data_IF_981223549122
#
_entry.id   IF_981223549122
#
_cell.length_a   1.000
_cell.length_b   1.000
_cell.length_c   1.000
_cell.angle_alpha   90.00
_cell.angle_beta   90.00
_cell.angle_gamma   90.00
#
_symmetry.space_group_name_H-M   'P 1'
#
loop_
_entity.id
_entity.type
_entity.pdbx_description
1 polymer ?
#
# COMPACT_ATOMS: atom_id res chain seq x y z
N UNK A 1 -11.62 -55.19 -3.60
CA UNK A 1 -11.64 -55.11 -1.70
C UNK A 1 -12.08 -53.42 -1.98
N UNK A 2 -13.21 -53.60 -1.16
CA UNK A 2 -14.18 -52.55 -1.31
C UNK A 2 -13.83 -51.74 0.23
N UNK A 3 -14.15 -50.46 -0.02
CA UNK A 3 -13.99 -49.49 0.89
C UNK A 3 -14.92 -48.48 0.64
N UNK A 4 -16.31 -48.19 1.40
CA UNK A 4 -17.10 -47.30 1.26
C UNK A 4 -16.92 -45.98 2.10
N UNK A 5 -17.49 -44.81 2.17
CA UNK A 5 -17.61 -44.08 2.58
C UNK A 5 -18.77 -43.43 2.65
N UNK A 6 -20.00 -43.11 3.21
CA UNK A 6 -21.25 -42.48 3.03
C UNK A 6 -21.01 -40.91 3.83
N UNK A 7 -22.56 -40.29 2.94
CA UNK A 7 -23.28 -39.65 3.94
C UNK A 7 -22.28 -37.83 3.58
N UNK A 8 -23.72 -37.05 3.42
CA UNK A 8 -24.81 -35.98 3.83
C UNK A 8 -24.67 -34.85 2.90
N UNK A 9 -25.93 -34.34 2.86
CA UNK A 9 -26.27 -32.83 2.74
C UNK A 9 -27.61 -32.56 1.88
N UNK A 10 -28.64 -32.53 2.77
CA UNK A 10 -30.06 -32.22 2.30
C UNK A 10 -29.97 -30.56 1.83
N UNK A 11 -31.16 -30.29 0.92
CA UNK A 11 -32.08 -29.05 0.48
C UNK A 11 -31.67 -27.81 0.41
N UNK A 12 -31.69 -27.23 -0.65
CA UNK A 12 -32.38 -25.69 -1.09
C UNK A 12 -33.58 -25.73 -2.01
N UNK A 13 -34.32 -25.45 -1.68
CA UNK A 13 -35.30 -24.72 -2.38
C UNK A 13 -35.36 -23.54 -3.20
N UNK A 14 -35.88 -23.37 -4.42
CA UNK A 14 -35.68 -21.95 -4.35
C UNK A 14 -37.30 -21.30 -4.51
N UNK A 15 -36.82 -20.15 -3.93
CA UNK A 15 -38.73 -19.48 -3.55
C UNK A 15 -38.45 -18.59 -4.29
N UNK A 16 -40.11 -18.42 -5.63
CA UNK A 16 -40.44 -17.75 -6.21
C UNK A 16 -40.60 -16.38 -5.77
N UNK A 17 -40.65 -15.57 -6.11
CA UNK A 17 -41.48 -14.00 -5.57
C UNK A 17 -41.23 -12.83 -7.04
N UNK A 18 -42.13 -13.04 -7.53
CA UNK A 18 -42.92 -12.22 -8.44
C UNK A 18 -43.50 -10.86 -7.99
N UNK A 19 -43.25 -9.74 -8.14
CA UNK A 19 -43.92 -8.52 -8.05
C UNK A 19 -43.70 -7.51 -9.40
N UNK A 20 -44.16 -7.45 -10.37
CA UNK A 20 -44.85 -5.99 -11.18
C UNK A 20 -45.35 -4.94 -10.21
N UNK A 21 -44.65 -3.83 -10.73
CA UNK A 21 -45.13 -2.63 -10.33
C UNK A 21 -44.87 -1.54 -11.14
N UNK A 22 -45.72 -0.63 -11.86
CA UNK A 22 -45.39 0.53 -12.78
C UNK A 22 -45.58 2.00 -12.69
N UNK A 23 -44.91 2.88 -13.51
CA UNK A 23 -45.44 4.03 -13.47
C UNK A 23 -44.56 5.27 -12.99
N UNK A 24 -44.59 6.69 -12.69
CA UNK A 24 -44.03 7.34 -13.99
C UNK A 24 -43.86 8.62 -13.52
N UNK A 25 -43.17 9.35 -14.30
CA UNK A 25 -42.83 10.68 -14.65
C UNK A 25 -42.29 12.20 -13.37
N UNK A 26 -41.87 13.27 -13.46
CA UNK A 26 -42.08 14.37 -14.81
C UNK A 26 -40.80 15.14 -14.06
N UNK A 27 -40.31 15.62 -15.70
CA UNK A 27 -39.80 16.92 -15.63
C UNK A 27 -39.15 17.81 -14.42
N UNK A 28 -37.93 18.48 -14.92
CA UNK A 28 -37.47 19.38 -14.90
C UNK A 28 -35.92 19.50 -14.50
N UNK A 29 -34.98 19.40 -15.66
CA UNK A 29 -33.27 19.74 -15.14
C UNK A 29 -33.16 21.04 -16.13
N UNK A 30 -33.50 22.34 -15.26
CA UNK A 30 -32.29 23.80 -15.52
C UNK A 30 -31.55 23.37 -14.67
N UNK A 31 -30.12 23.29 -15.13
CA UNK A 31 -28.86 22.98 -14.22
C UNK A 31 -27.67 24.45 -14.72
N UNK A 32 -28.29 24.96 -13.89
CA UNK A 32 -27.35 26.16 -13.62
C UNK A 32 -26.13 25.66 -13.25
N UNK A 33 -24.94 26.51 -14.05
CA UNK A 33 -23.66 25.90 -13.64
C UNK A 33 -23.30 26.91 -12.70
N UNK A 34 -22.80 26.01 -11.71
CA UNK A 34 -21.99 26.81 -10.58
C UNK A 34 -20.22 26.90 -10.73
N UNK A 35 -20.03 27.56 -11.01
CA UNK A 35 -18.42 27.36 -10.65
C UNK A 35 -18.30 26.75 -9.88
N UNK A 36 -17.29 25.46 -10.15
CA UNK A 36 -16.26 24.73 -9.11
C UNK A 36 -15.03 25.79 -9.17
N UNK A 37 -15.06 26.44 -7.93
CA UNK A 37 -13.83 26.37 -7.29
C UNK A 37 -13.65 25.62 -6.42
N UNK A 38 -12.90 24.54 -7.23
CA UNK A 38 -12.35 23.55 -6.20
C UNK A 38 -11.36 23.89 -5.27
N UNK A 39 -12.14 24.10 -3.97
CA UNK A 39 -11.42 24.44 -2.43
C UNK A 39 -10.81 23.14 -2.37
N UNK A 40 -9.38 23.57 -1.63
CA UNK A 40 -8.70 22.58 -1.33
C UNK A 40 -9.14 21.66 -0.24
N UNK A 41 -8.93 19.52 -1.27
CA UNK A 41 -9.70 18.89 -0.19
C UNK A 41 -9.35 18.87 1.34
N UNK A 42 -9.17 19.37 2.75
CA UNK A 42 -8.84 19.38 3.38
C UNK A 42 -8.77 17.79 4.24
N UNK A 43 -8.10 16.91 4.17
CA UNK A 43 -9.00 15.29 4.39
C UNK A 43 -9.19 15.87 6.16
N UNK A 44 -9.93 16.07 6.77
CA UNK A 44 -10.43 15.98 7.84
C UNK A 44 -11.92 15.15 7.92
N UNK A 45 -12.08 14.40 8.07
CA UNK A 45 -13.50 13.83 7.83
C UNK A 45 -13.92 12.90 6.93
N UNK A 46 -13.29 11.87 6.92
CA UNK A 46 -13.81 10.98 5.75
C UNK A 46 -14.18 9.45 7.11
N UNK A 47 -14.84 8.70 7.02
CA UNK A 47 -15.49 7.84 7.69
C UNK A 47 -14.31 6.58 7.72
N UNK A 48 -14.44 6.67 6.03
CA UNK A 48 -13.38 5.42 5.33
C UNK A 48 -12.19 5.40 5.99
N UNK A 49 -11.78 6.57 5.94
CA UNK A 49 -9.73 6.91 6.39
C UNK A 49 -9.83 6.95 7.45
N UNK A 50 -10.97 6.88 8.29
CA UNK A 50 -10.64 6.94 9.64
C UNK A 50 -11.02 5.74 10.07
N UNK A 51 -11.69 4.91 9.42
CA UNK A 51 -11.32 3.10 9.78
C UNK A 51 -10.28 2.34 9.40
N UNK A 52 -9.46 3.14 8.19
CA UNK A 52 -8.61 2.37 7.60
C UNK A 52 -7.57 2.71 8.82
N UNK A 53 -7.43 4.17 8.85
CA UNK A 53 -6.30 4.61 10.01
C UNK A 53 -6.25 3.89 10.95
N UNK A 54 -7.47 3.69 11.53
CA UNK A 54 -7.35 2.75 12.85
C UNK A 54 -6.96 1.25 12.61
N UNK A 55 -7.16 0.54 11.59
CA UNK A 55 -7.18 -0.75 11.46
C UNK A 55 -5.67 -0.99 10.76
N UNK A 56 -5.06 0.10 10.94
CA UNK A 56 -2.89 0.07 10.37
C UNK A 56 -2.93 0.81 11.76
N UNK A 57 -3.62 1.31 13.15
CA UNK A 57 -3.07 1.99 14.03
C UNK A 57 -2.37 2.92 13.58
N UNK A 58 -2.54 3.92 12.73
CA UNK A 58 -2.09 5.22 12.11
C UNK A 58 -1.80 6.15 13.58
N UNK A 59 -1.07 6.84 14.09
CA UNK A 59 -1.20 7.78 15.07
C UNK A 59 -1.96 8.97 14.92
N UNK A 60 -2.73 9.46 15.71
CA UNK A 60 -3.32 10.54 15.72
C UNK A 60 -2.75 11.66 15.50
N UNK A 61 -2.04 11.93 15.40
CA UNK A 61 -0.68 12.61 14.87
C UNK A 61 0.67 12.61 14.94
N UNK A 62 1.27 12.34 13.69
CA UNK A 62 2.20 11.93 12.95
C UNK A 62 3.27 13.21 12.04
N UNK A 63 4.57 12.98 12.39
CA UNK A 63 5.80 13.03 11.74
C UNK A 63 5.66 12.34 10.11
N UNK A 64 5.72 13.22 9.03
CA UNK A 64 5.85 12.42 7.72
C UNK A 64 6.86 13.03 7.12
N UNK A 65 7.25 11.73 5.89
CA UNK A 65 8.08 12.17 5.14
C UNK A 65 7.58 11.39 3.43
N UNK A 66 7.60 12.05 2.39
CA UNK A 66 7.70 11.67 0.83
C UNK A 66 8.87 12.08 0.21
N UNK A 67 9.40 10.95 -0.68
CA UNK A 67 10.52 11.22 -1.69
C UNK A 67 10.43 10.18 -2.50
N UNK A 68 11.74 9.65 -2.59
CA UNK A 68 12.17 8.55 -3.53
C UNK A 68 12.97 7.25 -2.90
N UNK A 69 13.41 6.63 -3.24
CA UNK A 69 14.26 5.44 -2.74
C UNK A 69 14.71 4.62 -3.90
N UNK A 70 15.77 3.69 -3.85
CA UNK A 70 15.87 2.57 -4.91
C UNK A 70 16.09 1.58 -4.07
N UNK A 71 16.18 0.33 -5.16
CA UNK A 71 16.21 -0.94 -4.00
C UNK A 71 16.84 -1.68 -5.27
N UNK A 72 18.08 -1.81 -4.84
CA UNK A 72 19.03 -3.16 -5.65
C UNK A 72 18.58 -4.67 -5.50
N UNK A 73 18.25 -5.72 -6.50
CA UNK A 73 18.32 -6.60 -6.53
C UNK A 73 19.70 -6.99 -5.80
N UNK A 74 19.30 -8.52 -4.96
CA UNK A 74 21.16 -8.80 -4.46
C UNK A 74 21.17 -10.67 -4.46
N UNK A 75 22.52 -10.91 -4.97
CA UNK A 75 22.92 -12.63 -4.68
C UNK A 75 23.14 -12.97 -3.47
N UNK A 76 22.85 -13.97 -2.89
CA UNK A 76 23.28 -14.28 -1.91
C UNK A 76 23.47 -15.64 -1.90
N UNK A 77 24.05 -16.77 -0.70
CA UNK A 77 24.25 -17.70 -0.69
C UNK A 77 23.27 -18.16 -0.52
N UNK A 78 21.99 -18.31 -0.73
CA UNK A 78 20.76 -18.79 -1.06
C UNK A 78 20.15 -18.52 -2.13
N UNK A 79 20.04 -17.41 -3.11
CA UNK A 79 20.08 -17.13 -4.12
C UNK A 79 20.88 -16.35 -5.22
N UNK A 80 21.51 -17.46 -5.99
CA UNK A 80 22.97 -17.79 -6.72
C UNK A 80 22.76 -16.70 -7.80
N UNK A 81 21.27 -16.26 -8.16
CA UNK A 81 21.11 -15.22 -9.14
C UNK A 81 20.25 -14.29 -8.59
N UNK A 82 20.23 -12.86 -9.51
CA UNK A 82 19.24 -11.44 -8.99
C UNK A 82 18.21 -12.45 -9.54
N UNK A 83 16.83 -11.98 -8.91
CA UNK A 83 15.34 -12.52 -9.26
C UNK A 83 14.72 -11.64 -10.23
N UNK A 84 14.91 -11.06 -11.10
CA UNK A 84 14.23 -10.05 -12.14
C UNK A 84 13.16 -10.16 -12.13
N UNK A 85 12.70 -11.50 -12.45
CA UNK A 85 11.14 -11.52 -12.62
C UNK A 85 10.68 -10.92 -11.31
N UNK A 86 10.63 -11.61 -10.48
CA UNK A 86 10.33 -11.21 -8.60
C UNK A 86 10.46 -9.54 -8.87
N UNK A 87 11.73 -9.18 -8.94
CA UNK A 87 11.58 -7.17 -9.43
C UNK A 87 10.62 -6.78 -9.92
N UNK A 88 10.57 -7.09 -10.96
CA UNK A 88 9.59 -6.70 -12.19
C UNK A 88 8.44 -6.87 -11.14
N UNK A 89 7.55 -7.93 -11.07
CA UNK A 89 6.33 -8.09 -10.53
C UNK A 89 6.14 -7.55 -8.78
N UNK A 90 6.45 -7.44 -8.32
CA UNK A 90 6.76 -6.27 -7.02
C UNK A 90 6.64 -4.68 -7.48
N UNK A 91 7.18 -4.39 -8.43
CA UNK A 91 6.95 -2.82 -9.11
C UNK A 91 5.42 -2.94 -9.59
N UNK A 92 5.01 -3.83 -10.66
CA UNK A 92 4.04 -4.14 -11.19
C UNK A 92 2.58 -4.10 -10.13
N UNK A 93 2.83 -4.37 -9.39
CA UNK A 93 2.23 -4.55 -8.18
C UNK A 93 1.59 -3.57 -7.34
N UNK A 94 2.77 -2.57 -6.64
CA UNK A 94 2.88 -1.44 -6.29
C UNK A 94 2.44 -0.48 -7.23
N UNK A 95 2.48 -0.34 -8.83
CA UNK A 95 2.10 0.10 -9.72
C UNK A 95 0.18 0.23 -9.60
N UNK A 96 -0.21 -0.84 -9.68
CA UNK A 96 -1.94 -1.22 -9.54
C UNK A 96 -2.27 -1.00 -8.33
N UNK A 97 -1.66 -1.60 -7.43
CA UNK A 97 -2.42 -2.07 -6.28
C UNK A 97 -2.11 -0.90 -5.32
N UNK A 98 -0.54 -0.33 -5.57
CA UNK A 98 -0.17 0.31 -4.34
C UNK A 98 0.65 -0.59 -3.05
N UNK A 99 1.04 -0.08 -1.84
CA UNK A 99 1.57 -1.07 -1.38
C UNK A 99 2.19 -0.31 0.08
N UNK A 100 0.66 -0.53 0.94
CA UNK A 100 0.89 -0.15 2.98
C UNK A 100 1.28 -0.98 3.16
N UNK A 101 2.50 -0.68 3.96
CA UNK A 101 3.15 -1.43 5.51
C UNK A 101 2.77 -1.11 6.22
N UNK A 102 2.03 -1.74 6.69
CA UNK A 102 1.71 -1.37 8.92
C UNK A 102 2.91 -1.61 9.63
N UNK A 103 4.29 -2.28 9.10
CA UNK A 103 5.40 -1.99 10.36
C UNK A 103 6.80 -1.87 9.10
N UNK A 104 6.72 -0.70 8.54
CA UNK A 104 8.10 -0.47 7.20
C UNK A 104 9.40 -0.30 8.22
N UNK A 105 10.08 -1.37 7.33
CA UNK A 105 11.12 -1.51 7.82
C UNK A 105 11.80 -1.47 9.17
N UNK A 106 11.03 -2.29 10.41
CA UNK A 106 11.06 -2.45 11.55
C UNK A 106 12.57 -3.11 12.19
N UNK A 107 13.21 -3.88 11.50
CA UNK A 107 14.18 -4.29 11.58
C UNK A 107 15.30 -2.88 11.49
N UNK A 108 15.14 -2.22 10.97
CA UNK A 108 15.86 -0.78 11.05
C UNK A 108 16.03 -0.05 12.22
N UNK A 109 14.09 0.82 11.73
CA UNK A 109 14.12 2.15 12.80
C UNK A 109 13.02 1.39 13.92
N UNK A 110 12.94 0.58 13.91
CA UNK A 110 11.84 -0.32 15.08
C UNK A 110 10.43 -0.36 15.09
N UNK A 111 9.78 -0.68 15.73
CA UNK A 111 8.38 -0.63 15.27
C UNK A 111 7.53 0.96 15.10
N UNK A 112 6.31 0.74 13.80
CA UNK A 112 5.70 1.72 14.46
C UNK A 112 5.87 2.58 13.13
N UNK A 113 6.41 2.45 11.94
CA UNK A 113 6.43 3.44 11.28
C UNK A 113 5.36 2.78 10.05
N UNK A 114 5.20 3.63 9.58
CA UNK A 114 4.26 3.07 8.62
C UNK A 114 3.90 3.62 7.16
N UNK A 115 4.29 3.00 6.15
CA UNK A 115 4.84 3.36 4.80
C UNK A 115 4.00 3.16 4.09
N UNK A 116 3.66 3.88 2.88
CA UNK A 116 3.02 3.85 1.69
C UNK A 116 3.66 4.20 0.25
N UNK A 117 3.85 3.49 -0.75
CA UNK A 117 4.48 3.18 -1.91
C UNK A 117 3.46 3.50 -2.87
N UNK A 118 3.47 3.86 -3.92
CA UNK A 118 2.45 4.47 -4.50
C UNK A 118 2.70 4.50 -6.26
N UNK A 119 3.92 4.33 -6.31
CA UNK A 119 4.40 4.10 -7.71
C UNK A 119 6.01 3.66 -7.69
N UNK A 120 6.22 2.81 -8.65
CA UNK A 120 7.64 2.53 -8.73
C UNK A 120 8.14 2.08 -10.35
N UNK A 121 9.28 2.56 -10.64
CA UNK A 121 10.02 2.45 -11.75
C UNK A 121 10.83 1.60 -12.19
N UNK A 122 11.02 0.48 -12.74
CA UNK A 122 12.09 -0.34 -13.08
C UNK A 122 13.57 0.99 -13.89
N UNK A 123 14.91 1.22 -13.23
CA UNK A 123 15.52 2.16 -13.72
C UNK A 123 17.16 1.78 -14.06
N UNK A 124 17.51 0.04 -13.74
CA UNK A 124 18.06 -0.61 -14.03
C UNK A 124 17.73 -2.07 -14.35
N UNK A 125 18.40 -3.03 -15.27
CA UNK A 125 18.22 -4.57 -14.89
C UNK A 125 17.71 -5.13 -13.53
N UNK A 126 18.64 -4.72 -12.52
CA UNK A 126 17.97 -5.06 -11.34
C UNK A 126 18.30 -4.18 -10.20
N UNK A 127 17.51 -2.90 -10.18
CA UNK A 127 17.09 -2.03 -9.59
C UNK A 127 15.95 -0.91 -9.91
N UNK A 128 15.08 -1.44 -9.31
CA UNK A 128 13.80 -0.04 -8.89
C UNK A 128 13.42 0.58 -8.33
N UNK A 129 13.28 2.00 -8.99
CA UNK A 129 12.95 3.21 -8.09
C UNK A 129 11.49 3.27 -7.48
N UNK A 130 11.38 3.70 -5.99
CA UNK A 130 9.94 4.10 -5.41
C UNK A 130 9.77 5.38 -5.34
N UNK A 131 8.40 5.73 -5.00
CA UNK A 131 7.75 7.14 -4.35
C UNK A 131 7.11 6.98 -3.09
N UNK A 132 7.47 6.97 -2.30
CA UNK A 132 6.65 6.85 -0.89
C UNK A 132 6.29 7.89 -0.56
N UNK A 133 5.54 8.04 0.91
CA UNK A 133 5.27 8.63 2.02
C UNK A 133 5.57 7.74 3.41
N UNK A 134 5.97 7.98 4.18
CA UNK A 134 6.09 7.20 5.61
C UNK A 134 5.69 8.02 6.58
N UNK A 135 5.67 7.57 7.25
CA UNK A 135 4.61 8.42 8.63
C UNK A 135 5.14 7.29 10.22
N UNK A 136 5.43 8.62 10.83
CA UNK A 136 5.97 7.86 12.38
C UNK A 136 5.51 9.10 13.58
N UNK A 137 4.98 8.19 14.59
CA UNK A 137 4.58 9.28 15.80
C UNK A 137 6.26 9.79 16.39
N UNK A 138 6.74 9.21 16.03
CA UNK A 138 8.65 9.48 16.29
C UNK A 138 8.71 10.18 16.06
N UNK A 139 9.66 11.46 15.88
CA UNK A 139 10.14 12.49 14.97
C UNK A 139 12.06 11.47 14.55
N UNK A 140 12.29 11.11 15.39
CA UNK A 140 13.69 10.45 15.26
C UNK A 140 14.08 9.46 14.38
N UNK A 141 12.64 8.40 14.02
CA UNK A 141 12.35 7.24 12.92
C UNK A 141 12.64 7.92 11.85
N UNK A 142 11.91 9.33 11.28
CA UNK A 142 11.38 10.38 10.41
C UNK A 142 13.53 10.70 10.21
N UNK A 143 13.81 11.12 10.79
CA UNK A 143 15.44 11.88 10.82
C UNK A 143 16.52 10.89 10.21
N UNK A 144 16.12 9.52 10.92
CA UNK A 144 16.85 8.85 10.47
C UNK A 144 16.52 8.11 8.98
N UNK A 145 15.25 7.77 8.79
CA UNK A 145 14.83 7.81 7.57
C UNK A 145 15.84 8.47 6.94
N UNK A 146 15.34 9.92 6.70
CA UNK A 146 16.36 10.82 5.53
C UNK A 146 17.67 10.84 6.03
N UNK A 147 18.22 10.27 6.95
CA UNK A 147 19.69 10.43 6.90
C UNK A 147 20.61 9.75 5.97
N UNK A 148 21.07 10.42 4.53
CA UNK A 148 22.02 10.00 3.58
C UNK A 148 23.02 8.60 4.69
N UNK A 149 23.14 8.90 5.66
CA UNK A 149 24.27 8.04 6.24
C UNK A 149 23.33 6.61 6.51
N UNK A 150 22.36 6.60 6.77
CA UNK A 150 21.66 5.34 6.95
C UNK A 150 21.78 3.86 6.20
N UNK A 151 22.06 2.99 6.62
CA UNK A 151 22.42 1.94 6.29
C UNK A 151 20.91 0.88 6.20
N UNK A 152 20.90 0.02 4.90
CA UNK A 152 19.87 -1.06 5.08
C UNK A 152 20.38 -2.41 5.04
N UNK A 153 19.86 -3.30 5.81
CA UNK A 153 20.76 -4.95 5.53
C UNK A 153 19.92 -5.32 3.98
N UNK A 154 20.41 -6.76 3.50
CA UNK A 154 19.55 -7.21 2.88
C UNK A 154 18.21 -7.88 3.27
N UNK A 155 16.99 -7.89 2.64
CA UNK A 155 16.14 -8.29 2.73
C UNK A 155 15.72 -9.29 1.80
N UNK A 156 15.11 -10.51 2.12
CA UNK A 156 14.20 -11.45 1.37
C UNK A 156 12.75 -11.08 1.33
N UNK A 157 12.20 -10.82 -0.06
CA UNK A 157 10.93 -10.71 0.12
C UNK A 157 10.50 -11.75 -0.35
N UNK A 158 9.65 -12.54 0.04
CA UNK A 158 9.19 -13.75 0.55
C UNK A 158 7.76 -14.08 -0.89
N UNK A 159 6.87 -12.75 -1.04
CA UNK A 159 5.93 -12.75 -1.45
C UNK A 159 6.85 -13.00 -3.43
N UNK A 160 7.53 -12.61 -3.61
CA UNK A 160 8.60 -12.32 -4.84
C UNK A 160 9.61 -13.08 -5.17
N UNK A 161 10.04 -13.31 -4.22
CA UNK A 161 11.19 -14.77 -3.65
C UNK A 161 12.81 -13.79 -4.46
N UNK A 162 12.52 -12.32 -3.78
CA UNK A 162 13.50 -11.90 -4.59
C UNK A 162 14.11 -11.13 -2.90
N UNK A 163 15.75 -11.34 -3.25
CA UNK A 163 16.71 -10.48 -2.38
C UNK A 163 17.11 -8.68 -2.53
N UNK A 164 17.25 -7.87 -1.80
CA UNK A 164 17.07 -7.01 -2.11
C UNK A 164 17.92 -5.95 -0.94
N UNK A 165 18.47 -4.81 -1.29
CA UNK A 165 19.07 -4.25 -0.50
C UNK A 165 18.68 -2.50 -0.58
N UNK A 166 18.06 -1.90 0.10
CA UNK A 166 17.43 -0.92 -0.37
C UNK A 166 18.72 0.34 -0.27
N UNK A 167 19.20 1.35 -1.02
CA UNK A 167 19.72 2.33 -1.12
C UNK A 167 18.71 4.02 0.08
N UNK A 168 19.84 4.53 0.95
CA UNK A 168 19.51 5.35 1.36
C UNK A 168 18.02 6.46 0.96
N UNK A 169 17.47 6.51 1.44
CA UNK A 169 15.84 7.29 1.17
C UNK A 169 16.20 8.46 0.49
N UNK A 170 16.02 9.54 -0.33
CA UNK A 170 15.83 10.28 -0.70
C UNK A 170 14.99 11.11 -0.25
N UNK A 171 14.61 11.88 1.06
CA UNK A 171 13.25 12.70 1.40
C UNK A 171 13.35 14.04 0.37
N UNK A 172 12.25 14.34 0.06
CA UNK A 172 12.24 15.70 -0.64
C UNK A 172 10.98 16.58 0.45
N UNK A 173 10.38 15.84 0.93
CA UNK A 173 9.20 16.62 1.92
C UNK A 173 9.31 15.97 2.98
N UNK A 174 9.06 16.98 4.18
CA UNK A 174 8.67 16.30 5.53
C UNK A 174 7.75 17.75 6.26
N UNK A 175 7.05 17.10 7.09
CA UNK A 175 5.80 17.34 7.60
C UNK A 175 5.52 17.25 9.35
N UNK A 176 5.65 18.09 9.95
CA UNK A 176 5.69 17.79 11.26
C UNK A 176 3.92 17.55 12.07
N UNK A 177 3.36 16.94 12.67
CA UNK A 177 2.55 16.65 13.84
C UNK A 177 1.34 16.93 13.00
N UNK A 178 0.60 16.96 12.07
CA UNK A 178 -1.14 16.99 11.54
C UNK A 178 -2.04 15.53 12.32
#
# INVERSE_FOLDING_TARGET
>A
MTSSSLARGIRVAPLLLATMGTAASVAGCTAEARSTTQIEATAQGSPLLAKVARQIALPAKTWTASGTHTAKGYTTKAAQTVNVEGMKADCVNINLNKKLSADFRSDVFGPGMKGFFYKCQKVRPDTNQYWFTISSADRTQIDRLCDPATRYPIVHDGQHDAYWIDEPFTCTTRVGPS
#
